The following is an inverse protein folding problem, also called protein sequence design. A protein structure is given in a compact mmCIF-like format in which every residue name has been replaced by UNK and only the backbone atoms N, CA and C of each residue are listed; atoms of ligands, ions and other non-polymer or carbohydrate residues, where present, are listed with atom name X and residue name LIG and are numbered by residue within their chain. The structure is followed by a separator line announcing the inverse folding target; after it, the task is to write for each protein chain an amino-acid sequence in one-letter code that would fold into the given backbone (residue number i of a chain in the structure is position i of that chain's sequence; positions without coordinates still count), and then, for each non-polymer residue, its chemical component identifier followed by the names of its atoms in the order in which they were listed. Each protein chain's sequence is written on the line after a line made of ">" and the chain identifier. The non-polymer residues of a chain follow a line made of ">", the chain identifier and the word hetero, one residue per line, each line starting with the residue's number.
data_IF_950526437238
#
_entry.id   IF_950526437238
#
_cell.length_a   1.000
_cell.length_b   1.000
_cell.length_c   1.000
_cell.angle_alpha   90.00
_cell.angle_beta   90.00
_cell.angle_gamma   90.00
#
_symmetry.space_group_name_H-M   'P 1'
#
loop_
_entity.id
_entity.type
_entity.pdbx_description
1 polymer ?
#
# COMPACT_ATOMS: atom_id res chain seq x y z
N UNK A 1 21.75 48.10 -65.28
CA UNK A 1 21.56 46.49 -64.97
C UNK A 1 22.66 46.72 -63.24
N UNK A 2 21.67 46.24 -62.68
CA UNK A 2 22.13 46.12 -60.87
C UNK A 2 23.09 44.80 -60.52
N UNK A 3 24.08 44.98 -59.95
CA UNK A 3 24.63 44.11 -59.15
C UNK A 3 24.12 43.67 -57.88
N UNK A 4 23.50 42.62 -57.75
CA UNK A 4 22.68 42.31 -56.52
C UNK A 4 23.96 41.15 -55.96
N UNK A 5 24.91 41.34 -54.93
CA UNK A 5 25.57 40.37 -54.23
C UNK A 5 24.70 39.52 -53.47
N UNK A 6 24.77 38.36 -53.31
CA UNK A 6 24.00 37.04 -52.47
C UNK A 6 24.12 37.56 -50.90
N UNK A 7 23.37 38.25 -50.11
CA UNK A 7 24.01 37.72 -49.01
C UNK A 7 24.07 36.78 -48.15
N UNK A 8 25.38 36.07 -47.71
CA UNK A 8 25.83 35.24 -46.83
C UNK A 8 24.62 35.20 -45.98
N UNK A 9 23.91 33.82 -45.81
CA UNK A 9 23.20 33.50 -44.82
C UNK A 9 24.29 33.27 -43.46
N UNK A 10 24.48 33.83 -42.68
CA UNK A 10 24.63 33.46 -40.93
C UNK A 10 24.37 32.23 -40.98
N UNK A 11 25.19 31.50 -40.57
CA UNK A 11 24.96 30.47 -39.73
C UNK A 11 25.08 30.51 -38.68
N UNK A 12 23.49 30.29 -38.10
CA UNK A 12 23.01 30.51 -36.67
C UNK A 12 23.94 29.48 -35.93
N UNK A 13 24.73 29.19 -35.39
CA UNK A 13 25.77 28.86 -34.46
C UNK A 13 24.46 27.95 -33.31
N UNK A 14 24.72 27.04 -33.01
CA UNK A 14 24.29 26.09 -32.34
C UNK A 14 24.23 26.23 -31.00
N UNK A 15 23.37 27.07 -29.96
CA UNK A 15 24.20 27.14 -28.58
C UNK A 15 24.36 25.89 -28.27
N UNK A 16 25.78 25.96 -27.15
CA UNK A 16 26.55 24.96 -26.82
C UNK A 16 25.88 23.56 -26.22
N UNK A 17 26.49 22.49 -26.47
CA UNK A 17 25.22 21.16 -25.74
C UNK A 17 25.24 21.35 -23.87
N UNK A 18 23.89 21.63 -23.64
CA UNK A 18 24.13 21.63 -22.36
C UNK A 18 24.99 20.57 -21.79
N UNK A 19 25.82 20.31 -20.92
CA UNK A 19 26.16 19.45 -19.64
C UNK A 19 25.48 18.59 -19.36
N UNK A 20 25.86 17.29 -19.50
CA UNK A 20 25.04 15.88 -18.61
C UNK A 20 24.51 16.25 -17.09
N UNK A 21 25.65 17.10 -16.58
CA UNK A 21 25.36 17.37 -15.25
C UNK A 21 24.35 18.48 -14.85
N UNK A 22 23.95 18.66 -15.90
CA UNK A 22 23.23 19.99 -15.87
C UNK A 22 21.63 19.65 -15.87
N UNK A 23 21.72 18.59 -17.01
CA UNK A 23 20.72 18.03 -17.74
C UNK A 23 20.06 17.09 -16.10
N UNK A 24 20.96 16.36 -15.85
CA UNK A 24 20.69 15.56 -14.65
C UNK A 24 20.18 16.55 -13.49
N UNK A 25 20.72 17.86 -12.93
CA UNK A 25 20.68 18.67 -12.23
C UNK A 25 18.99 18.85 -12.01
N UNK A 26 18.30 19.47 -13.82
CA UNK A 26 17.25 19.91 -14.29
C UNK A 26 16.38 18.86 -14.03
N UNK A 27 16.29 17.24 -14.05
CA UNK A 27 15.38 16.22 -13.93
C UNK A 27 15.40 16.21 -12.40
N UNK A 28 16.31 15.76 -11.77
CA UNK A 28 16.32 15.80 -10.49
C UNK A 28 15.11 16.88 -9.91
N UNK A 29 14.61 17.92 -10.06
CA UNK A 29 13.94 18.94 -9.89
C UNK A 29 12.70 18.35 -10.15
N UNK A 30 12.33 17.50 -11.30
CA UNK A 30 10.76 16.81 -11.91
C UNK A 30 10.28 16.69 -10.61
N UNK A 31 8.92 16.79 -10.08
CA UNK A 31 8.23 16.34 -9.22
C UNK A 31 8.23 14.59 -9.48
N UNK A 32 7.64 13.91 -8.21
CA UNK A 32 7.68 12.43 -8.31
C UNK A 32 6.07 11.91 -8.64
N UNK A 33 5.49 12.76 -8.26
CA UNK A 33 3.77 12.77 -8.59
C UNK A 33 3.64 12.55 -10.24
N UNK A 34 4.42 13.62 -10.88
CA UNK A 34 4.90 13.69 -12.41
C UNK A 34 5.85 12.84 -13.16
N UNK A 35 5.56 11.71 -13.18
CA UNK A 35 6.49 11.10 -13.81
C UNK A 35 6.77 10.88 -15.34
N UNK A 36 5.12 11.38 -15.52
CA UNK A 36 5.13 11.13 -17.34
C UNK A 36 6.57 12.24 -17.52
N UNK A 37 6.92 13.49 -17.19
CA UNK A 37 7.63 14.55 -17.35
C UNK A 37 8.80 13.93 -17.77
N UNK A 38 9.33 12.91 -16.89
CA UNK A 38 10.54 12.27 -16.65
C UNK A 38 10.44 11.18 -17.70
N UNK A 39 9.28 10.62 -18.09
CA UNK A 39 9.77 9.84 -19.12
C UNK A 39 9.60 10.37 -20.80
N UNK A 40 8.65 11.65 -20.71
CA UNK A 40 8.85 12.34 -21.98
C UNK A 40 10.37 13.13 -21.85
N UNK A 41 11.23 12.93 -21.16
CA UNK A 41 12.45 13.72 -20.95
C UNK A 41 13.39 12.57 -21.58
N UNK A 42 13.33 11.67 -21.16
CA UNK A 42 14.17 10.39 -21.77
C UNK A 42 13.70 10.01 -23.57
N UNK A 43 12.29 10.61 -23.66
CA UNK A 43 12.20 10.28 -25.08
C UNK A 43 12.77 11.63 -26.08
N UNK A 44 13.42 12.31 -25.49
CA UNK A 44 14.49 13.63 -25.89
C UNK A 44 15.65 13.24 -27.17
N UNK A 45 16.24 12.79 -26.08
CA UNK A 45 17.55 12.25 -26.96
C UNK A 45 17.76 10.87 -26.20
N UNK A 46 19.44 10.15 -26.84
CA UNK A 46 19.86 8.65 -26.04
C UNK A 46 20.67 9.52 -25.04
N UNK A 47 21.32 10.51 -24.81
CA UNK A 47 21.77 11.32 -23.67
C UNK A 47 21.04 11.43 -22.41
N UNK A 48 19.36 11.63 -22.54
CA UNK A 48 18.82 12.52 -21.98
C UNK A 48 18.00 10.95 -21.45
N UNK A 49 18.09 9.81 -22.73
CA UNK A 49 17.33 8.54 -21.77
C UNK A 49 18.39 7.57 -21.12
N UNK A 50 19.79 7.76 -21.06
CA UNK A 50 20.49 7.37 -20.42
C UNK A 50 20.96 8.21 -18.97
N UNK A 51 20.62 9.08 -18.95
CA UNK A 51 20.64 9.77 -18.08
C UNK A 51 19.37 9.51 -16.72
N UNK A 52 18.02 9.56 -16.89
CA UNK A 52 17.30 9.04 -16.27
C UNK A 52 16.74 7.71 -15.80
N UNK A 53 17.73 6.84 -16.86
CA UNK A 53 17.61 5.44 -16.73
C UNK A 53 18.63 5.08 -15.90
N UNK A 54 20.10 5.95 -15.36
CA UNK A 54 21.31 5.59 -14.62
C UNK A 54 20.49 5.37 -13.22
N UNK A 55 21.05 4.09 -12.78
CA UNK A 55 20.64 3.54 -11.05
C UNK A 55 20.89 4.81 -10.77
N UNK A 56 22.18 5.46 -10.63
CA UNK A 56 22.72 6.98 -9.59
C UNK A 56 21.92 7.96 -9.73
N UNK A 57 21.30 8.15 -10.88
CA UNK A 57 19.98 9.33 -10.92
C UNK A 57 19.12 9.14 -10.44
N UNK A 58 18.38 7.57 -10.73
CA UNK A 58 17.44 7.58 -9.70
C UNK A 58 17.42 7.38 -8.55
N UNK A 59 18.95 7.00 -8.01
CA UNK A 59 18.97 6.82 -6.67
C UNK A 59 18.38 7.99 -5.63
N UNK A 60 19.45 9.44 -6.49
CA UNK A 60 19.53 10.44 -6.11
C UNK A 60 18.03 11.09 -5.90
N UNK A 61 16.93 10.40 -6.59
CA UNK A 61 16.41 11.27 -7.44
C UNK A 61 14.93 10.52 -6.15
N UNK A 62 15.21 9.56 -6.24
CA UNK A 62 14.50 8.66 -5.17
C UNK A 62 14.81 8.93 -3.66
N UNK A 63 15.99 9.00 -3.32
CA UNK A 63 16.48 9.33 -1.93
C UNK A 63 16.20 10.36 -1.07
N UNK A 64 16.08 11.53 -2.24
CA UNK A 64 15.69 12.49 -1.93
C UNK A 64 14.14 12.97 -1.25
N UNK A 65 13.31 12.51 -1.77
CA UNK A 65 11.62 11.91 -1.93
C UNK A 65 11.01 10.96 -1.53
N UNK A 66 9.77 11.86 -1.18
CA UNK A 66 8.46 10.90 -0.77
C UNK A 66 8.36 10.09 -1.62
N UNK A 67 8.06 8.99 -1.47
CA UNK A 67 7.63 7.95 -2.50
C UNK A 67 5.78 8.23 -3.00
N UNK A 68 5.64 8.58 -4.34
CA UNK A 68 4.43 8.77 -4.54
C UNK A 68 3.11 7.84 -4.83
N UNK A 69 1.63 8.06 -4.48
CA UNK A 69 0.96 6.98 -4.25
C UNK A 69 0.32 7.06 -6.39
N UNK A 70 0.83 5.78 -6.69
CA UNK A 70 0.69 5.65 -8.42
C UNK A 70 -0.43 4.49 -8.55
N UNK A 71 -1.55 4.13 -7.34
CA UNK A 71 -2.69 3.58 -7.69
C UNK A 71 -2.97 2.84 -6.47
N UNK A 72 -3.75 1.74 -6.12
CA UNK A 72 -4.19 0.97 -5.20
C UNK A 72 -4.72 -0.54 -6.03
N UNK A 73 -4.44 -1.23 -5.05
CA UNK A 73 -5.22 -2.72 -5.27
C UNK A 73 -6.81 -2.70 -4.57
N UNK A 74 -7.68 -3.47 -4.52
CA UNK A 74 -8.86 -3.79 -4.01
C UNK A 74 -9.42 -5.01 -3.68
N UNK A 75 -9.78 -5.51 -2.80
CA UNK A 75 -10.81 -6.69 -2.45
C UNK A 75 -12.11 -6.16 -2.89
N UNK A 76 -13.13 -6.89 -3.55
CA UNK A 76 -14.57 -7.15 -3.70
C UNK A 76 -15.18 -8.55 -2.99
N UNK A 77 -16.57 -8.30 -2.17
CA UNK A 77 -17.61 -9.50 -2.41
C UNK A 77 -17.75 -10.26 -4.05
N UNK A 78 -17.74 -9.08 -4.89
CA UNK A 78 -18.76 -10.16 -5.99
C UNK A 78 -18.35 -10.14 -7.29
N UNK A 79 -16.88 -10.12 -7.44
CA UNK A 79 -16.01 -10.35 -8.44
C UNK A 79 -14.73 -11.05 -7.77
N UNK A 80 -14.30 -12.00 -7.99
CA UNK A 80 -12.61 -12.62 -7.58
C UNK A 80 -12.45 -12.72 -8.91
N UNK A 81 -12.49 -12.49 -10.54
CA UNK A 81 -12.47 -12.27 -11.00
C UNK A 81 -11.96 -11.02 -12.10
N UNK A 82 -12.41 -9.92 -11.63
CA UNK A 82 -11.70 -8.54 -12.50
C UNK A 82 -10.59 -7.87 -12.24
N UNK A 83 -10.29 -7.23 -13.24
CA UNK A 83 -8.89 -6.85 -12.83
C UNK A 83 -8.78 -5.21 -11.63
N UNK A 84 -8.08 -5.65 -10.28
CA UNK A 84 -8.40 -5.58 -9.36
C UNK A 84 -7.45 -4.16 -8.93
N UNK A 85 -6.46 -3.76 -10.31
CA UNK A 85 -5.61 -2.46 -9.57
C UNK A 85 -6.29 -1.00 -10.83
N UNK A 86 -6.26 -0.34 -10.13
CA UNK A 86 -6.86 1.18 -10.13
C UNK A 86 -5.10 2.19 -10.14
N UNK A 87 -4.82 2.65 -11.27
CA UNK A 87 -3.81 3.35 -12.04
C UNK A 87 -4.76 4.47 -11.55
N UNK A 88 -3.52 5.72 -10.60
CA UNK A 88 -3.88 6.85 -10.64
C UNK A 88 -2.71 7.98 -11.64
N UNK A 89 -2.18 6.93 -12.29
CA UNK A 89 -1.34 7.59 -13.41
C UNK A 89 -1.98 7.05 -14.51
N UNK A 90 -1.41 7.86 -15.78
CA UNK A 90 -1.75 7.87 -17.03
C UNK A 90 -0.81 7.86 -18.30
N UNK A 91 -0.48 6.68 -18.30
CA UNK A 91 -0.57 5.60 -18.85
C UNK A 91 -0.81 4.89 -17.76
N UNK A 92 -1.29 3.60 -17.46
CA UNK A 92 -0.94 2.67 -16.37
C UNK A 92 0.25 1.74 -16.58
N UNK A 93 1.43 2.04 -15.82
CA UNK A 93 2.86 1.47 -15.48
C UNK A 93 2.82 -0.18 -15.23
N UNK A 94 1.25 -0.22 -14.69
CA UNK A 94 1.29 -1.40 -14.21
C UNK A 94 1.26 -3.01 -14.62
N UNK A 95 1.85 -3.82 -14.84
CA UNK A 95 1.65 -5.48 -15.88
C UNK A 95 0.08 -5.82 -14.71
N UNK A 96 -0.36 -7.10 -15.10
CA UNK A 96 -1.05 -7.73 -14.45
C UNK A 96 -0.60 -9.51 -14.27
N UNK A 97 -0.70 -9.56 -13.15
CA UNK A 97 -0.31 -11.11 -12.65
C UNK A 97 -1.13 -11.98 -13.85
N UNK A 98 0.28 -13.02 -13.74
CA UNK A 98 0.27 -13.66 -14.59
C UNK A 98 -1.00 -14.83 -14.78
N UNK A 99 -1.70 -14.77 -13.82
CA UNK A 99 -2.68 -16.03 -12.81
C UNK A 99 -3.77 -15.34 -12.94
N UNK A 100 -4.16 -13.78 -13.41
CA UNK A 100 -5.01 -13.15 -13.19
C UNK A 100 -5.93 -13.20 -14.28
N UNK A 101 -6.43 -13.79 -15.27
CA UNK A 101 -6.49 -13.39 -16.98
C UNK A 101 -7.05 -15.14 -16.88
N UNK A 102 -8.51 -15.11 -17.39
CA UNK A 102 -9.08 -16.09 -17.79
C UNK A 102 -9.90 -16.56 -16.99
N UNK A 103 -11.40 -17.60 -17.75
CA UNK A 103 -12.05 -17.81 -16.93
C UNK A 103 -12.06 -19.10 -15.80
N UNK A 104 -10.91 -19.67 -16.45
CA UNK A 104 -10.47 -20.65 -15.15
C UNK A 104 -9.40 -20.30 -14.14
N UNK A 105 -8.92 -19.16 -14.52
CA UNK A 105 -8.31 -18.06 -13.41
C UNK A 105 -8.73 -18.70 -12.11
N UNK A 106 -7.58 -19.27 -10.54
CA UNK A 106 -7.91 -19.53 -9.23
C UNK A 106 -8.46 -17.88 -8.75
N UNK A 107 -9.16 -17.96 -7.47
CA UNK A 107 -9.48 -16.62 -7.10
C UNK A 107 -7.75 -16.43 -6.46
N UNK A 108 -7.88 -15.26 -5.87
CA UNK A 108 -7.05 -14.49 -5.05
C UNK A 108 -6.96 -13.24 -4.37
N UNK A 109 -6.95 -13.08 -3.39
CA UNK A 109 -7.30 -11.47 -2.23
C UNK A 109 -5.35 -11.12 -2.23
N UNK A 110 -5.83 -9.92 -2.14
CA UNK A 110 -4.88 -9.40 -1.56
C UNK A 110 -4.44 -9.23 -0.01
N UNK A 111 -3.33 -9.47 0.38
CA UNK A 111 -2.97 -9.71 2.01
C UNK A 111 -2.56 -8.26 2.20
N UNK A 112 -1.86 -7.54 1.50
CA UNK A 112 -0.78 -6.49 1.99
C UNK A 112 0.03 -5.77 0.51
N UNK A 113 0.44 -4.77 0.72
CA UNK A 113 1.07 -3.89 0.08
C UNK A 113 1.48 -2.65 0.01
N UNK A 114 3.20 -3.59 0.35
CA UNK A 114 4.65 -2.09 1.26
C UNK A 114 5.64 -2.44 0.37
N UNK A 115 6.37 -0.96 0.35
CA UNK A 115 7.56 -1.33 -0.47
C UNK A 115 8.04 -1.74 -1.84
N UNK A 116 6.74 -1.68 -2.87
CA UNK A 116 6.36 -1.97 -4.17
C UNK A 116 6.28 -3.13 -4.49
N UNK A 117 6.36 -3.63 -3.34
CA UNK A 117 5.81 -5.60 -3.46
C UNK A 117 4.29 -5.41 -3.09
N UNK A 118 3.49 -6.59 -3.86
CA UNK A 118 1.93 -7.16 -3.38
C UNK A 118 1.89 -8.35 -3.06
N UNK A 119 1.40 -8.98 -1.79
CA UNK A 119 1.00 -9.59 -0.91
C UNK A 119 0.14 -10.50 -1.70
N UNK A 120 0.00 -11.59 -2.42
CA UNK A 120 -1.36 -12.11 -2.98
C UNK A 120 -1.23 -13.40 -1.94
N UNK A 121 -2.86 -14.26 -1.60
CA UNK A 121 -2.54 -15.14 -1.52
C UNK A 121 -4.25 -15.23 -2.32
N UNK A 122 -3.82 -16.88 -3.27
CA UNK A 122 -4.11 -17.49 -4.46
C UNK A 122 -4.87 -19.02 -3.24
N UNK A 123 -6.47 -19.06 -4.04
CA UNK A 123 -6.79 -20.10 -3.64
C UNK A 123 -7.03 -20.64 -4.88
N UNK A 124 -7.08 -22.12 -4.87
CA UNK A 124 -7.24 -23.20 -5.88
C UNK A 124 -8.75 -23.40 -5.82
N UNK A 125 -9.56 -23.05 -6.94
CA UNK A 125 -11.01 -23.69 -7.30
C UNK A 125 -11.28 -25.42 -6.89
N UNK A 126 -10.54 -26.06 -6.67
CA UNK A 126 -10.42 -27.91 -6.85
C UNK A 126 -10.05 -28.21 -5.63
N UNK A 127 -9.20 -27.55 -4.59
CA UNK A 127 -8.58 -27.71 -3.64
C UNK A 127 -9.28 -26.19 -2.26
N UNK A 128 -9.87 -26.13 -1.65
CA UNK A 128 -9.80 -25.06 -0.74
C UNK A 128 -9.44 -25.11 0.12
N UNK A 129 -8.36 -25.78 0.67
CA UNK A 129 -7.00 -26.21 1.48
C UNK A 129 -5.58 -26.25 0.50
N UNK A 130 -5.20 -26.34 -0.38
CA UNK A 130 -4.47 -26.09 -1.25
C UNK A 130 -4.01 -24.00 -1.32
N UNK A 131 -4.01 -23.50 -0.51
CA UNK A 131 -3.51 -21.74 -0.44
C UNK A 131 -1.92 -21.77 -1.36
N UNK A 132 -1.79 -20.90 -2.30
CA UNK A 132 -0.55 -20.88 -2.51
C UNK A 132 -0.24 -19.10 -2.06
N UNK A 133 0.95 -18.54 -1.81
CA UNK A 133 1.45 -17.38 -1.68
C UNK A 133 1.98 -16.46 -3.04
N UNK A 134 1.58 -15.44 -2.88
CA UNK A 134 2.63 -14.58 -4.04
C UNK A 134 3.15 -13.71 -3.81
N UNK A 135 4.35 -13.73 -3.72
CA UNK A 135 4.56 -12.25 -3.78
C UNK A 135 5.42 -11.37 -5.31
N UNK A 136 4.27 -10.39 -5.48
CA UNK A 136 4.35 -9.75 -7.04
C UNK A 136 4.64 -8.24 -7.16
N UNK A 137 5.49 -8.00 -7.87
CA UNK A 137 6.15 -6.80 -8.23
C UNK A 137 5.42 -6.21 -9.20
N UNK A 138 4.52 -5.45 -9.07
CA UNK A 138 3.67 -4.98 -10.52
C UNK A 138 4.36 -3.81 -11.63
N UNK A 139 5.27 -3.73 -11.38
CA UNK A 139 6.03 -2.84 -12.18
C UNK A 139 7.17 -3.89 -13.19
N UNK A 140 7.34 -4.85 -12.85
CA UNK A 140 8.65 -5.91 -13.70
C UNK A 140 7.78 -7.35 -14.39
N UNK A 141 6.26 -7.26 -13.15
CA UNK A 141 6.01 -8.60 -13.69
C UNK A 141 6.32 -9.83 -12.79
N UNK A 142 7.71 -9.34 -12.21
CA UNK A 142 8.25 -10.49 -11.28
C UNK A 142 6.78 -11.22 -10.20
N UNK A 143 7.34 -12.16 -10.30
CA UNK A 143 6.15 -13.31 -9.30
C UNK A 143 6.91 -14.21 -8.58
N UNK A 144 7.20 -14.12 -7.74
CA UNK A 144 7.58 -15.36 -6.23
C UNK A 144 6.69 -16.08 -5.73
N UNK A 145 6.35 -17.41 -5.96
CA UNK A 145 5.87 -18.63 -5.12
C UNK A 145 6.52 -18.89 -4.45
N UNK A 146 5.55 -19.23 -3.42
CA UNK A 146 5.75 -19.85 -2.07
C UNK A 146 4.28 -20.63 -1.12
N UNK A 147 5.00 -21.92 -0.46
CA UNK A 147 3.90 -22.62 0.17
C UNK A 147 3.72 -21.69 1.36
N UNK A 148 2.28 -22.02 2.00
CA UNK A 148 1.87 -21.35 2.47
C UNK A 148 2.78 -22.29 3.94
N UNK A 149 3.14 -21.45 5.22
CA UNK A 149 3.87 -21.89 6.31
C UNK A 149 2.83 -22.61 6.66
N UNK A 150 3.51 -24.17 7.38
CA UNK A 150 3.14 -25.39 7.85
C UNK A 150 2.02 -24.95 9.04
N UNK A 151 0.99 -25.35 9.09
CA UNK A 151 0.04 -24.82 9.88
C UNK A 151 -1.52 -25.68 9.40
N UNK A 152 -2.29 -26.00 10.67
CA UNK A 152 -3.77 -26.41 10.24
C UNK A 152 -4.57 -25.51 9.79
N UNK A 153 -4.23 -24.57 9.25
CA UNK A 153 -5.43 -22.63 9.61
C UNK A 153 -4.71 -22.32 8.32
N UNK A 154 -5.98 -21.23 7.93
CA UNK A 154 -6.00 -20.32 6.63
C UNK A 154 -5.24 -18.86 7.22
N UNK A 155 -4.83 -18.28 6.46
CA UNK A 155 -4.10 -17.16 6.57
C UNK A 155 -5.24 -16.06 6.64
N UNK A 156 -4.81 -15.39 7.79
CA UNK A 156 -6.01 -14.39 8.39
C UNK A 156 -5.49 -13.06 7.61
N UNK A 157 -4.70 -12.37 8.42
CA UNK A 157 -3.73 -11.43 7.33
C UNK A 157 -2.10 -11.60 6.78
N UNK A 158 -1.65 -10.86 6.43
CA UNK A 158 -0.21 -10.55 5.92
C UNK A 158 0.40 -9.16 6.02
N UNK A 159 1.92 -9.26 5.76
CA UNK A 159 2.32 -8.21 5.34
C UNK A 159 3.53 -8.64 4.45
N UNK A 160 3.64 -7.64 3.69
CA UNK A 160 5.56 -7.84 2.85
C UNK A 160 6.46 -6.53 3.50
N UNK A 161 7.57 -6.98 3.00
CA UNK A 161 8.67 -6.20 3.65
C UNK A 161 9.84 -6.54 2.29
N UNK A 162 10.49 -5.49 1.78
CA UNK A 162 12.14 -5.59 1.50
C UNK A 162 12.68 -6.21 2.85
N UNK A 163 13.39 -6.83 2.25
CA UNK A 163 14.01 -7.75 4.00
C UNK A 163 15.34 -6.68 3.50
N UNK A 164 15.59 -6.03 4.88
CA UNK A 164 17.21 -5.25 4.91
C UNK A 164 17.53 -6.34 4.69
N UNK A 165 18.74 -6.76 3.67
CA UNK A 165 20.28 -6.66 3.35
C UNK A 165 20.95 -5.19 3.47
N UNK A 166 22.31 -5.07 4.17
CA UNK A 166 22.17 -3.52 4.10
C UNK A 166 22.50 -2.81 3.09
N UNK A 167 22.51 -1.68 2.30
CA UNK A 167 22.05 -1.16 1.23
C UNK A 167 22.57 -1.83 -0.43
N UNK A 168 21.26 -2.51 -0.61
CA UNK A 168 21.18 -3.26 -1.58
C UNK A 168 20.76 -2.38 -2.95
N UNK A 169 22.56 -2.06 -3.66
CA UNK A 169 22.00 -1.66 -4.75
C UNK A 169 21.31 -2.25 -5.61
N UNK A 170 20.68 -3.00 -5.64
CA UNK A 170 19.47 -3.44 -6.77
C UNK A 170 18.39 -2.78 -6.25
N UNK A 171 18.27 -1.69 -7.20
CA UNK A 171 16.92 -1.16 -7.25
C UNK A 171 15.74 -1.63 -7.19
N UNK A 172 15.43 -2.89 -8.42
CA UNK A 172 14.34 -3.17 -8.36
C UNK A 172 14.56 -5.16 -8.42
N UNK A 173 15.48 -5.74 -9.15
CA UNK A 173 15.42 -6.88 -9.07
C UNK A 173 15.64 -7.73 -8.01
N UNK A 174 15.47 -8.50 -7.35
CA UNK A 174 16.65 -9.61 -7.21
C UNK A 174 16.42 -9.30 -5.12
N UNK A 175 15.58 -7.94 -5.35
CA UNK A 175 15.74 -7.87 -3.67
C UNK A 175 14.99 -8.60 -2.65
N UNK A 176 15.89 -9.28 -1.63
CA UNK A 176 15.35 -10.35 -1.01
C UNK A 176 13.94 -9.29 -0.18
N UNK A 177 13.09 -10.48 -0.42
CA UNK A 177 11.69 -10.42 0.25
C UNK A 177 11.36 -10.68 1.27
N UNK A 178 10.38 -10.36 2.67
CA UNK A 178 10.58 -11.26 3.62
C UNK A 178 8.56 -10.53 3.89
N UNK A 179 8.19 -11.77 4.07
CA UNK A 179 6.39 -11.86 4.74
C UNK A 179 6.37 -12.86 5.83
N UNK A 180 5.30 -11.79 6.25
CA UNK A 180 5.08 -12.31 7.87
C UNK A 180 3.42 -12.51 7.80
N UNK A 181 2.94 -13.59 8.23
CA UNK A 181 1.57 -14.07 8.10
C UNK A 181 1.08 -14.28 9.22
N UNK A 182 -0.33 -13.83 9.70
CA UNK A 182 -1.17 -14.20 10.57
C UNK A 182 -1.98 -15.41 10.46
N UNK A 183 -1.96 -16.66 11.23
CA UNK A 183 -2.82 -17.52 11.04
C UNK A 183 -3.78 -17.90 12.17
N UNK A 184 -4.90 -18.12 12.16
CA UNK A 184 -5.82 -18.15 13.79
C UNK A 184 -6.45 -19.21 13.42
N UNK A 185 -7.15 -19.84 14.90
CA UNK A 185 -7.90 -20.62 14.94
C UNK A 185 -8.67 -19.70 15.85
N UNK A 186 -9.90 -20.71 16.65
CA UNK A 186 -10.62 -19.84 17.87
C UNK A 186 -10.39 -19.54 19.24
N UNK A 187 -9.03 -20.16 19.31
CA UNK A 187 -8.25 -19.98 20.36
C UNK A 187 -7.16 -19.56 20.59
N UNK A 188 -6.15 -19.72 19.47
CA UNK A 188 -4.68 -19.42 19.28
C UNK A 188 -4.15 -18.42 17.84
N UNK A 189 -3.56 -17.47 17.94
CA UNK A 189 -3.18 -17.18 16.85
C UNK A 189 -1.21 -17.18 16.68
N UNK A 190 -0.99 -17.65 15.22
CA UNK A 190 0.51 -17.88 15.05
C UNK A 190 0.83 -16.59 13.96
N UNK A 191 2.03 -16.17 14.27
CA UNK A 191 2.50 -15.55 13.58
C UNK A 191 3.76 -16.20 12.57
N UNK A 192 4.24 -16.49 10.91
CA UNK A 192 4.73 -17.21 10.88
C UNK A 192 5.57 -16.11 9.64
N UNK A 193 6.93 -16.09 9.24
CA UNK A 193 7.87 -15.31 8.69
C UNK A 193 8.50 -16.11 7.50
N UNK A 194 8.42 -15.67 6.20
CA UNK A 194 9.38 -16.59 5.58
C UNK A 194 10.06 -15.44 4.86
N UNK A 195 11.34 -15.50 4.86
CA UNK A 195 12.43 -14.87 4.47
C UNK A 195 12.86 -15.25 2.99
N UNK A 196 12.40 -15.05 1.65
CA UNK A 196 13.11 -15.17 0.23
C UNK A 196 14.39 -14.92 -0.15
N UNK A 197 15.36 -15.50 -0.05
CA UNK A 197 16.84 -14.61 -0.62
C UNK A 197 16.80 -14.29 -2.62
N UNK A 198 17.45 -13.44 -2.83
CA UNK A 198 17.72 -13.38 -4.14
C UNK A 198 18.30 -14.35 -5.04
N UNK A 199 19.41 -15.23 -4.40
CA UNK A 199 19.79 -16.38 -4.86
C UNK A 199 18.56 -17.71 -4.52
N UNK A 200 18.44 -18.33 -6.16
CA UNK A 200 17.48 -19.34 -5.78
C UNK A 200 17.91 -20.58 -4.77
N UNK A 201 18.92 -20.82 -4.58
CA UNK A 201 19.69 -21.99 -3.87
C UNK A 201 19.22 -21.98 -2.45
N UNK A 202 18.54 -20.60 -1.73
CA UNK A 202 19.24 -20.54 -0.25
C UNK A 202 17.15 -19.79 0.33
N UNK A 203 16.45 -20.75 0.31
CA UNK A 203 15.08 -20.39 1.03
C UNK A 203 15.66 -20.55 2.41
N UNK A 204 15.67 -19.63 3.49
CA UNK A 204 16.30 -19.66 4.61
C UNK A 204 14.66 -20.34 5.09
N UNK A 205 14.91 -20.82 6.22
CA UNK A 205 13.90 -21.85 6.93
C UNK A 205 12.54 -21.11 7.97
N UNK A 206 11.46 -21.61 7.06
CA UNK A 206 10.61 -20.52 7.12
C UNK A 206 10.52 -20.25 9.12
N UNK A 207 10.04 -19.20 9.50
CA UNK A 207 10.53 -19.23 11.54
C UNK A 207 8.92 -18.71 11.54
N UNK A 208 8.35 -19.19 13.04
CA UNK A 208 7.15 -19.68 12.94
C UNK A 208 7.36 -18.98 14.65
N UNK A 209 6.12 -18.11 15.18
CA UNK A 209 5.99 -17.71 16.36
C UNK A 209 4.59 -17.57 16.83
N UNK A 210 4.05 -18.20 18.12
CA UNK A 210 3.12 -18.78 18.48
C UNK A 210 2.95 -17.57 19.26
N UNK A 211 1.93 -17.50 19.49
CA UNK A 211 0.78 -16.88 20.84
C UNK A 211 -0.43 -17.47 21.19
N UNK A 212 -0.98 -17.89 22.09
CA UNK A 212 -1.75 -18.45 22.96
C UNK A 212 -2.75 -17.75 23.71
N UNK A 213 -3.80 -17.95 23.79
CA UNK A 213 -4.36 -17.33 24.78
C UNK A 213 -5.07 -17.92 25.62
N UNK A 214 -5.47 -17.88 26.69
CA UNK A 214 -6.25 -18.46 28.28
C UNK A 214 -7.57 -18.83 28.40
N UNK A 215 -8.07 -17.75 27.02
CA UNK A 215 -9.63 -17.61 27.13
C UNK A 215 -9.74 -18.00 25.84
N UNK A 216 -10.85 -18.88 25.56
CA UNK A 216 -11.69 -18.97 24.23
C UNK A 216 -11.82 -18.01 23.20
N UNK A 217 -11.83 -18.14 22.09
CA UNK A 217 -12.47 -17.72 21.21
C UNK A 217 -11.88 -16.69 20.63
N UNK A 218 -10.91 -16.29 20.32
CA UNK A 218 -10.53 -14.79 19.97
C UNK A 218 -10.79 -14.45 18.37
N UNK A 219 -11.14 -15.98 17.75
CA UNK A 219 -11.40 -15.34 16.40
C UNK A 219 -12.66 -16.08 15.75
N UNK A 220 -13.42 -15.68 15.95
CA UNK A 220 -14.64 -16.08 14.29
C UNK A 220 -15.05 -14.87 12.90
N UNK A 221 -14.28 -14.98 12.29
CA UNK A 221 -14.52 -14.34 11.06
C UNK A 221 -13.22 -14.77 9.53
N UNK A 222 -13.08 -15.95 9.57
CA UNK A 222 -12.10 -16.99 8.14
C UNK A 222 -13.01 -17.80 8.20
N UNK A 223 -14.21 -18.65 8.91
CA UNK A 223 -14.44 -19.99 8.59
C UNK A 223 -15.99 -20.32 7.49
N UNK A 224 -16.47 -18.89 7.96
CA UNK A 224 -18.04 -19.32 6.71
C UNK A 224 -18.10 -18.27 5.28
N UNK A 225 -18.19 -16.81 6.24
CA UNK A 225 -18.46 -15.95 4.84
C UNK A 225 -17.37 -14.58 5.21
N UNK A 226 -16.82 -14.71 4.41
CA UNK A 226 -16.52 -13.15 4.45
C UNK A 226 -17.11 -12.10 4.27
N UNK A 227 -16.77 -11.08 4.99
CA UNK A 227 -17.92 -9.89 4.64
C UNK A 227 -16.35 -9.03 5.01
N UNK A 228 -16.04 -8.32 3.43
CA UNK A 228 -15.32 -7.01 3.48
C UNK A 228 -15.62 -5.77 4.54
N UNK A 229 -17.35 -5.55 4.61
CA UNK A 229 -17.89 -4.56 5.43
C UNK A 229 -17.33 -4.94 6.76
N UNK A 230 -17.22 -5.76 7.21
CA UNK A 230 -16.84 -6.57 8.70
C UNK A 230 -15.08 -6.70 8.80
N UNK A 231 -15.09 -7.62 8.03
CA UNK A 231 -13.19 -7.85 8.08
C UNK A 231 -12.28 -7.11 6.92
N UNK A 232 -12.91 -6.44 6.05
CA UNK A 232 -11.90 -5.30 5.19
C UNK A 232 -10.90 -4.47 5.89
N UNK A 233 -10.52 -4.84 6.62
CA UNK A 233 -9.74 -3.53 7.57
C UNK A 233 -8.19 -4.19 7.91
N UNK A 234 -8.10 -5.78 8.12
CA UNK A 234 -6.75 -6.02 8.56
C UNK A 234 -5.33 -5.60 7.43
N UNK A 235 -4.91 -4.27 7.87
CA UNK A 235 -3.92 -3.59 7.44
C UNK A 235 -2.89 -4.11 8.51
N UNK A 236 -1.44 -4.05 7.92
CA UNK A 236 -0.53 -4.21 8.82
C UNK A 236 0.15 -2.97 8.60
N UNK A 237 0.77 -1.99 9.43
CA UNK A 237 1.67 -0.83 9.38
C UNK A 237 2.84 -1.13 10.08
N UNK A 238 3.72 -0.95 9.58
CA UNK A 238 5.72 -0.98 9.96
C UNK A 238 6.22 0.29 10.63
N UNK A 239 6.25 0.03 11.92
CA UNK A 239 6.49 1.47 12.62
C UNK A 239 8.12 0.94 13.35
N UNK A 240 8.59 2.08 12.90
CA UNK A 240 10.37 1.90 12.98
C UNK A 240 10.83 0.83 11.36
N UNK A 241 11.58 -0.17 12.44
CA UNK A 241 11.96 -0.89 11.66
C UNK A 241 11.61 -2.43 12.08
N UNK A 242 10.94 -2.79 13.10
CA UNK A 242 11.15 -3.87 13.25
C UNK A 242 10.00 -4.09 13.73
N UNK A 243 8.39 -3.03 13.91
CA UNK A 243 7.94 -3.17 14.90
C UNK A 243 6.04 -3.52 13.52
N UNK A 244 6.18 -4.37 13.70
CA UNK A 244 4.75 -4.78 12.98
C UNK A 244 3.67 -4.77 13.37
N UNK A 245 2.68 -4.05 13.02
CA UNK A 245 1.41 -4.33 14.08
C UNK A 245 0.05 -4.69 12.59
N UNK A 246 -0.43 -5.11 13.41
CA UNK A 246 -1.86 -5.40 12.56
C UNK A 246 -3.32 -5.42 13.32
N UNK A 247 -4.10 -5.62 12.93
CA UNK A 247 -5.84 -5.09 13.24
C UNK A 247 -6.13 -6.39 12.54
N UNK A 248 -6.86 -6.49 13.86
CA UNK A 248 -7.58 -7.86 13.50
C UNK A 248 -9.00 -8.04 14.54
N UNK A 249 -9.95 -8.82 13.50
CA UNK A 249 -11.57 -8.90 13.87
C UNK A 249 -11.40 -10.23 15.02
N UNK A 250 -12.51 -10.11 15.69
CA UNK A 250 -12.76 -11.10 16.84
C UNK A 250 -13.82 -11.53 17.23
N UNK A 251 -14.14 -12.68 17.61
CA UNK A 251 -15.68 -13.65 17.49
C UNK A 251 -16.63 -12.44 18.04
N UNK A 252 -16.25 -11.90 18.88
CA UNK A 252 -17.67 -10.58 19.52
C UNK A 252 -17.53 -8.95 18.94
N UNK A 253 -17.34 -9.15 17.73
CA UNK A 253 -16.99 -8.16 16.86
C UNK A 253 -16.25 -6.90 17.54
N UNK A 254 -15.19 -7.32 18.46
CA UNK A 254 -14.15 -6.46 18.21
C UNK A 254 -13.21 -6.39 17.92
N UNK A 255 -12.32 -5.78 17.98
CA UNK A 255 -10.91 -5.19 17.48
C UNK A 255 -9.55 -5.16 17.71
N UNK A 256 -8.83 -6.38 17.92
CA UNK A 256 -7.44 -6.43 18.64
C UNK A 256 -6.31 -5.94 17.99
N UNK A 257 -5.25 -4.98 18.24
CA UNK A 257 -4.26 -4.71 17.75
C UNK A 257 -2.69 -6.18 17.87
N UNK A 258 -2.37 -6.74 17.57
CA UNK A 258 -1.41 -7.69 17.64
C UNK A 258 0.20 -7.07 17.25
N UNK A 259 0.99 -7.12 17.67
CA UNK A 259 2.47 -6.56 17.57
C UNK A 259 2.92 -8.19 17.08
N UNK A 260 3.83 -7.87 15.87
CA UNK A 260 4.87 -9.00 15.46
C UNK A 260 5.93 -8.33 15.88
N UNK A 261 7.37 -8.64 16.47
CA UNK A 261 8.37 -7.83 16.50
C UNK A 261 9.49 -9.20 15.57
N UNK A 262 10.29 -8.46 14.64
CA UNK A 262 10.91 -8.83 13.27
C UNK A 262 12.15 -10.16 13.82
N UNK A 263 12.63 -8.92 15.03
CA UNK A 263 14.14 -8.87 15.23
C UNK A 263 13.41 -10.38 16.43
N UNK A 264 12.71 -10.00 17.38
CA UNK A 264 12.37 -11.06 18.45
C UNK A 264 11.56 -11.91 18.42
N UNK A 265 10.78 -12.39 17.01
CA UNK A 265 10.20 -13.23 16.35
C UNK A 265 9.13 -13.31 17.47
N UNK A 266 8.80 -12.17 18.24
CA UNK A 266 7.72 -12.51 19.45
C UNK A 266 5.81 -11.41 18.86
N UNK A 267 5.06 -12.35 19.19
CA UNK A 267 3.71 -12.17 18.53
C UNK A 267 3.47 -10.90 20.57
N UNK A 268 2.99 -10.11 20.79
CA UNK A 268 2.19 -10.22 21.52
C UNK A 268 0.88 -9.17 21.34
N UNK A 269 -0.34 -8.86 22.17
CA UNK A 269 -1.70 -8.43 22.41
C UNK A 269 -1.32 -6.73 22.53
N UNK A 270 -1.77 -5.60 22.45
CA UNK A 270 -2.11 -4.14 22.28
C UNK A 270 -3.33 -3.88 22.26
N UNK A 271 -3.65 -3.31 23.53
CA UNK A 271 -4.76 -2.69 23.91
C UNK A 271 -5.19 -1.34 23.35
N UNK A 272 -6.66 -1.33 22.67
CA UNK A 272 -7.18 -0.48 22.14
C UNK A 272 -7.19 1.23 22.63
N UNK A 273 -7.15 2.70 22.53
CA UNK A 273 -7.40 3.36 23.25
C UNK A 273 -8.73 3.63 24.01
N UNK A 274 -9.51 2.87 23.25
CA UNK A 274 -11.21 3.27 22.96
C UNK A 274 -11.69 2.03 22.98
N UNK A 275 -12.99 1.73 23.30
CA UNK A 275 -13.87 0.82 23.03
C UNK A 275 -14.57 1.59 21.65
N UNK A 276 -14.28 0.57 20.55
CA UNK A 276 -14.71 0.84 19.17
C UNK A 276 -16.29 1.20 19.61
N UNK A 277 -16.85 1.62 18.77
CA UNK A 277 -18.41 1.41 18.48
C UNK A 277 -18.58 0.46 17.59
N UNK A 278 -19.93 0.34 17.13
CA UNK A 278 -20.52 -0.80 16.63
C UNK A 278 -19.88 -0.41 15.59
N UNK A 279 -19.10 0.17 14.68
CA UNK A 279 -18.98 0.07 13.46
C UNK A 279 -17.56 -0.52 12.94
N UNK A 280 -16.97 -0.56 14.49
CA UNK A 280 -15.16 -0.96 14.78
C UNK A 280 -14.24 0.03 13.52
N UNK A 281 -14.86 0.59 13.07
CA UNK A 281 -13.74 1.31 11.75
C UNK A 281 -12.54 1.77 11.73
N UNK A 282 -11.49 1.38 12.21
CA UNK A 282 -10.17 2.03 12.28
C UNK A 282 -8.80 1.21 10.85
N UNK A 283 -8.27 2.29 10.71
CA UNK A 283 -6.68 1.74 9.98
C UNK A 283 -5.47 2.07 10.77
N UNK A 284 -4.58 1.67 11.24
CA UNK A 284 -3.19 1.73 11.64
C UNK A 284 -2.43 2.40 10.89
N UNK A 285 -1.79 3.45 11.33
CA UNK A 285 -0.81 4.22 10.75
C UNK A 285 0.37 4.85 11.43
N UNK A 286 1.31 5.17 10.49
CA UNK A 286 2.45 5.59 11.43
C UNK A 286 2.51 7.31 11.19
N UNK A 287 2.67 7.87 12.20
CA UNK A 287 2.62 9.43 12.79
C UNK A 287 3.84 9.85 12.56
N UNK A 288 3.91 11.37 12.34
CA UNK A 288 5.11 11.59 12.45
C UNK A 288 6.57 11.30 12.88
N UNK A 289 6.37 11.16 13.82
CA UNK A 289 7.49 10.85 14.60
C UNK A 289 8.01 9.42 14.73
N UNK A 290 7.17 8.60 13.93
CA UNK A 290 7.45 7.06 13.03
C UNK A 290 6.67 6.53 14.66
N UNK A 291 5.62 6.50 15.36
CA UNK A 291 5.46 6.14 16.15
C UNK A 291 4.29 5.62 15.47
N UNK A 292 3.21 4.97 16.29
CA UNK A 292 1.74 4.07 16.18
C UNK A 292 0.75 5.04 15.99
N UNK A 293 -0.14 5.21 14.99
CA UNK A 293 -1.55 5.65 15.10
C UNK A 293 -2.24 5.24 14.28
N UNK A 294 -3.47 5.55 14.59
CA UNK A 294 -4.74 5.25 14.53
C UNK A 294 -5.51 6.25 13.81
N UNK A 295 -6.50 5.83 12.72
CA UNK A 295 -7.15 7.00 11.60
C UNK A 295 -8.69 6.58 11.72
N UNK A 296 -9.53 6.72 12.56
CA UNK A 296 -11.03 6.44 12.76
C UNK A 296 -12.15 7.38 12.29
N UNK A 297 -13.32 7.49 11.80
CA UNK A 297 -14.11 8.08 12.15
C UNK A 297 -15.21 7.74 13.27
N UNK A 298 -15.62 8.99 13.74
CA UNK A 298 -16.13 9.18 15.07
C UNK A 298 -17.19 8.89 14.77
N UNK A 299 -18.07 7.61 16.16
CA UNK A 299 -18.75 7.77 16.50
C UNK A 299 -19.86 8.89 16.21
N UNK A 300 -20.13 9.73 16.59
CA UNK A 300 -20.67 10.80 16.92
C UNK A 300 -20.89 11.85 16.18
N UNK A 301 -20.40 11.82 14.75
CA UNK A 301 -20.37 13.02 13.76
C UNK A 301 -19.06 11.88 12.12
N UNK A 302 -19.31 13.03 11.61
CA UNK A 302 -18.41 12.98 10.70
C UNK A 302 -17.24 13.66 10.60
N UNK A 303 -16.22 12.94 11.67
CA UNK A 303 -14.92 13.51 12.11
C UNK A 303 -14.16 12.68 12.18
N UNK A 304 -13.33 12.74 10.81
CA UNK A 304 -12.07 11.31 11.07
C UNK A 304 -10.80 12.32 12.60
N UNK A 305 -10.76 11.22 13.12
CA UNK A 305 -9.83 11.71 14.39
C UNK A 305 -8.45 10.71 14.12
N UNK A 306 -7.51 11.46 14.37
CA UNK A 306 -6.44 10.64 14.20
C UNK A 306 -5.91 10.55 15.43
N UNK A 307 -4.83 9.33 15.81
CA UNK A 307 -4.81 8.96 17.41
C UNK A 307 -3.07 8.47 17.37
N UNK A 308 -2.21 8.87 18.25
CA UNK A 308 -1.04 8.30 18.74
C UNK A 308 -0.83 7.82 19.54
N UNK A 309 0.12 7.06 19.47
CA UNK A 309 0.17 5.71 20.52
C UNK A 309 1.61 6.60 21.06
N UNK A 310 1.17 6.89 21.97
CA UNK A 310 2.93 7.48 23.09
C UNK A 310 3.15 6.45 24.10
N UNK A 311 4.36 6.43 24.29
CA UNK A 311 4.87 5.40 25.32
C UNK A 311 5.78 6.05 25.97
N UNK A 312 5.14 6.67 27.72
CA UNK A 312 6.40 7.59 28.86
C UNK A 312 6.08 6.23 30.05
N UNK A 313 7.68 6.57 30.47
CA UNK A 313 8.35 6.01 31.54
C UNK A 313 7.30 4.50 31.57
N UNK A 314 7.47 3.72 30.43
CA UNK A 314 7.13 2.25 30.45
C UNK A 314 5.38 2.22 30.25
N UNK A 315 4.57 3.09 30.27
CA UNK A 315 3.26 2.78 30.07
C UNK A 315 3.08 3.66 28.65
N UNK A 316 2.52 3.19 27.83
CA UNK A 316 1.37 3.53 27.16
C UNK A 316 0.25 3.91 26.93
N UNK A 317 0.26 4.99 26.80
CA UNK A 317 -1.20 6.49 26.47
C UNK A 317 -1.37 6.53 24.71
N UNK A 318 -2.57 7.16 24.66
CA UNK A 318 -2.97 6.77 23.40
C UNK A 318 -3.28 8.67 23.98
N UNK A 319 -3.23 9.31 22.89
CA UNK A 319 -3.60 11.10 22.50
C UNK A 319 -4.28 10.97 21.15
N UNK A 320 -5.70 11.74 21.34
CA UNK A 320 -6.25 12.52 19.90
C UNK A 320 -5.13 13.91 19.49
N UNK A 321 -4.44 13.49 18.42
CA UNK A 321 -3.35 14.71 18.24
C UNK A 321 -4.21 15.57 17.40
N UNK A 322 -5.24 15.17 16.49
CA UNK A 322 -6.02 16.05 15.44
C UNK A 322 -6.90 15.58 15.12
N UNK A 323 -7.90 16.33 14.83
CA UNK A 323 -9.34 15.74 14.28
C UNK A 323 -10.06 16.62 13.00
N UNK A 324 -10.31 16.09 12.21
CA UNK A 324 -10.81 16.44 10.48
C UNK A 324 -12.07 16.60 11.05
N UNK A 325 -12.90 18.05 10.55
CA UNK A 325 -14.20 17.95 9.98
C UNK A 325 -14.49 17.32 8.30
N UNK A 326 -14.85 16.40 8.47
CA UNK A 326 -14.70 15.64 6.65
C UNK A 326 -15.72 16.53 6.35
N UNK A 327 -16.80 17.15 6.62
CA UNK A 327 -18.14 17.90 6.03
C UNK A 327 -17.36 18.94 5.01
N UNK A 328 -15.82 19.74 5.80
CA UNK A 328 -15.48 20.82 5.54
C UNK A 328 -14.87 20.54 4.00
N UNK A 329 -14.16 18.65 4.26
CA UNK A 329 -12.73 18.58 3.00
C UNK A 329 -13.30 17.59 2.08
N UNK A 330 -14.24 16.90 2.44
CA UNK A 330 -15.33 15.73 1.34
C UNK A 330 -16.33 16.73 0.64
N UNK A 331 -16.50 16.36 -0.69
CA UNK A 331 -17.84 17.17 -1.36
C UNK A 331 -18.91 16.61 -0.77
N UNK A 332 -20.17 17.40 -1.02
CA UNK A 332 -21.40 17.06 -0.08
C UNK A 332 -21.77 15.97 -0.92
N UNK A 333 -22.00 15.45 -2.08
CA UNK A 333 -22.54 13.86 -2.22
C UNK A 333 -21.88 12.89 -1.51
N UNK A 334 -20.60 13.03 -1.15
CA UNK A 334 -20.33 11.88 0.33
C UNK A 334 -21.05 11.87 1.48
N UNK A 335 -22.44 12.67 1.56
CA UNK A 335 -23.12 12.67 3.24
C UNK A 335 -24.22 12.11 2.14
N UNK A 336 -24.35 11.70 1.04
CA UNK A 336 -26.00 12.19 0.53
C UNK A 336 -26.87 12.82 0.54
N UNK A 337 -28.28 12.39 0.35
CA UNK A 337 -28.94 13.09 0.08
C UNK A 337 -30.05 12.71 1.84
N UNK A 338 -29.01 12.71 2.93
CA UNK A 338 -29.98 12.48 4.11
C UNK A 338 -30.99 13.72 4.70
N UNK A 339 -32.35 13.86 4.47
CA UNK A 339 -32.74 15.30 5.26
C UNK A 339 -32.83 14.97 6.58
N UNK A 340 -32.04 14.56 7.27
CA UNK A 340 -32.07 14.37 8.21
C UNK A 340 -31.05 14.84 9.72
N UNK A 341 -30.49 15.86 10.36
CA UNK A 341 -29.65 15.48 11.29
C UNK A 341 -29.03 14.65 12.01
N UNK A 342 -29.76 13.67 11.96
CA UNK A 342 -30.03 12.19 12.99
C UNK A 342 -29.33 10.98 12.78
N UNK A 343 -29.11 11.08 11.43
CA UNK A 343 -28.95 9.72 10.85
C UNK A 343 -27.29 9.85 10.46
N UNK A 344 -26.36 8.79 11.04
CA UNK A 344 -24.79 9.25 10.89
C UNK A 344 -24.41 8.54 9.37
N UNK A 345 -23.82 9.73 8.75
CA UNK A 345 -23.19 9.59 6.85
C UNK A 345 -22.33 8.61 7.74
N UNK A 346 -23.01 6.89 7.01
CA UNK A 346 -21.88 5.85 6.71
C UNK A 346 -20.24 6.04 5.80
N UNK A 347 -19.61 7.05 6.55
CA UNK A 347 -18.01 6.77 6.37
C UNK A 347 -17.54 5.93 6.84
N UNK A 348 -16.15 5.38 6.14
CA UNK A 348 -15.64 4.51 7.00
C UNK A 348 -13.69 5.08 6.57
N UNK A 349 -13.00 4.67 6.99
CA UNK A 349 -11.74 4.54 6.57
C UNK A 349 -10.95 3.44 6.59
N UNK A 350 -10.88 3.23 5.38
CA UNK A 350 -10.01 1.56 4.19
C UNK A 350 -9.09 1.51 4.08
N UNK A 351 -8.09 2.49 3.80
CA UNK A 351 -6.52 2.29 3.89
C UNK A 351 -5.72 3.50 4.60
N UNK A 352 -4.92 3.32 5.23
CA UNK A 352 -3.32 4.83 5.04
C UNK A 352 -2.66 3.79 3.93
N UNK A 353 -1.83 5.39 3.31
CA UNK A 353 -0.53 4.99 2.19
C UNK A 353 0.53 5.34 2.72
N UNK A 354 1.26 4.35 3.20
CA UNK A 354 2.80 4.66 4.03
C UNK A 354 3.51 5.16 3.00
N UNK A 355 4.40 6.48 3.88
CA UNK A 355 4.86 7.40 2.76
C UNK A 355 4.40 8.44 2.27
N UNK A 356 3.22 8.43 1.66
CA UNK A 356 2.15 9.54 1.31
C UNK A 356 1.59 9.96 2.02
N UNK A 357 1.08 9.73 3.05
CA UNK A 357 0.73 10.27 4.43
C UNK A 357 -0.99 10.87 4.32
N UNK A 358 -1.47 9.57 3.40
CA UNK A 358 -3.07 9.68 2.58
C UNK A 358 -3.55 8.93 3.21
N UNK A 359 -5.05 9.10 3.79
CA UNK A 359 -5.84 8.44 3.96
C UNK A 359 -6.82 7.74 3.19
N UNK A 360 -7.34 6.47 3.11
CA UNK A 360 -8.88 6.73 2.12
C UNK A 360 -10.07 6.52 3.09
N UNK A 361 -11.14 7.27 2.34
CA UNK A 361 -12.15 7.14 2.83
C UNK A 361 -13.17 6.73 2.21
N UNK A 362 -14.21 4.96 2.23
CA UNK A 362 -15.14 4.93 1.66
C UNK A 362 -16.38 5.92 1.80
N UNK A 363 -17.20 6.10 1.08
CA UNK A 363 -18.81 6.62 1.22
C UNK A 363 -19.54 5.02 0.90
N UNK A 364 -20.99 4.87 2.15
CA UNK A 364 -21.54 3.70 1.58
C UNK A 364 -22.71 4.50 0.29
N UNK A 365 -22.76 5.24 0.33
CA UNK A 365 -24.05 6.04 -1.09
C UNK A 365 -23.59 6.17 -1.95
N UNK A 366 -22.58 4.71 -2.91
CA UNK A 366 -22.07 4.98 -4.12
C UNK A 366 -21.19 6.41 -4.75
N UNK A 367 -20.83 7.09 -3.71
CA UNK A 367 -20.68 8.20 -4.06
C UNK A 367 -18.77 8.02 -4.34
N UNK A 368 -18.73 7.23 -4.02
CA UNK A 368 -17.24 6.30 -4.37
C UNK A 368 -15.93 6.90 -3.23
N UNK A 369 -15.06 6.49 -3.74
CA UNK A 369 -13.28 6.40 -2.54
C UNK A 369 -12.79 7.09 -2.75
N UNK A 370 -12.79 8.24 -1.60
CA UNK A 370 -11.84 9.48 -1.92
C UNK A 370 -10.26 9.30 -0.97
N UNK A 371 -9.36 9.81 -1.64
CA UNK A 371 -8.11 10.15 -0.55
C UNK A 371 -8.32 11.47 -0.54
N UNK A 372 -7.90 11.85 1.46
CA UNK A 372 -7.26 12.55 1.49
C UNK A 372 -5.86 12.86 2.09
N UNK A 373 -5.55 13.57 1.92
CA UNK A 373 -3.71 14.08 2.15
C UNK A 373 -3.58 14.61 3.59
N UNK A 374 -3.14 14.13 4.43
CA UNK A 374 -3.59 14.47 5.60
C UNK A 374 -2.73 16.25 6.15
N UNK A 375 -1.40 16.58 5.37
CA UNK A 375 -0.91 17.57 5.68
C UNK A 375 -1.54 18.64 4.64
N UNK A 376 -1.56 18.56 3.28
CA UNK A 376 -2.31 19.60 2.80
C UNK A 376 -3.62 19.91 3.04
N UNK A 377 -4.59 18.86 3.65
CA UNK A 377 -6.41 18.68 3.65
C UNK A 377 -6.59 18.29 2.03
N UNK A 378 -5.80 18.36 1.13
CA UNK A 378 -6.56 18.08 -0.23
C UNK A 378 -7.05 16.60 -0.79
N UNK A 379 -8.67 16.51 -0.90
CA UNK A 379 -9.47 15.49 -1.43
C UNK A 379 -9.37 15.07 -2.86
N UNK A 380 -9.25 13.78 -3.26
CA UNK A 380 -9.37 13.92 -4.52
C UNK A 380 -10.17 12.23 -4.31
N UNK A 381 -11.03 12.21 -5.42
CA UNK A 381 -12.25 11.25 -5.54
C UNK A 381 -11.17 10.05 -6.44
N UNK A 382 -11.33 9.21 -6.10
CA UNK A 382 -9.77 8.05 -6.82
C UNK A 382 -11.06 6.64 -7.13
N UNK A 383 -11.93 6.51 -6.84
CA UNK A 383 -12.65 5.42 -7.40
C UNK A 383 -14.11 5.01 -7.30
N UNK A 384 -14.44 5.61 -8.10
CA UNK A 384 -16.14 5.15 -8.40
C UNK A 384 -16.78 3.90 -7.79
N UNK A 385 -17.22 3.77 -7.14
CA UNK A 385 -17.47 1.86 -6.10
C UNK A 385 -19.48 1.86 -5.60
N UNK A 386 -19.48 1.42 -6.30
CA UNK A 386 -21.24 1.15 -5.89
C UNK A 386 -20.91 -0.49 -4.46
N UNK A 387 -19.76 -0.79 -4.31
CA UNK A 387 -19.31 -1.98 -3.52
C UNK A 387 -18.59 -1.79 -2.30
N UNK A 388 -19.00 -1.99 -1.35
CA UNK A 388 -17.75 -2.19 -0.46
C UNK A 388 -16.33 -2.80 -0.64
N UNK A 389 -14.89 -2.04 -0.34
CA UNK A 389 -13.71 -2.75 -1.01
C UNK A 389 -12.90 -2.15 -0.02
N UNK A 390 -11.49 -3.55 -0.02
CA UNK A 390 -10.82 -3.15 1.35
C UNK A 390 -9.79 -2.63 -0.03
N UNK A 391 -9.24 -1.34 0.51
CA UNK A 391 -7.90 -1.27 -0.74
C UNK A 391 -6.59 -1.19 -0.16
N UNK A 392 -5.63 -1.50 -1.02
CA UNK A 392 -4.27 -1.62 -0.89
C UNK A 392 -3.54 -0.36 -1.12
N UNK A 393 -2.97 0.60 -0.67
CA UNK A 393 -2.46 1.50 -1.49
C UNK A 393 -0.97 1.07 -1.75
N UNK A 394 -0.95 1.28 -3.14
CA UNK A 394 0.49 1.32 -4.17
C UNK A 394 1.51 2.50 -3.81
N UNK A 395 2.27 2.57 -3.05
CA UNK A 395 3.45 3.83 -3.00
C UNK A 395 4.78 3.39 -3.33
N UNK A 396 5.13 4.17 -4.59
CA UNK A 396 6.59 3.85 -5.01
C UNK A 396 6.29 4.65 -6.62
N UNK A 397 7.89 4.55 -6.48
CA UNK A 397 8.51 5.47 -7.82
C UNK A 397 8.76 4.52 -8.92
N UNK A 398 8.25 5.36 -9.93
CA UNK A 398 8.27 4.57 -11.76
C UNK A 398 10.10 4.16 -11.89
N UNK A 399 10.02 2.86 -12.19
CA UNK A 399 11.07 2.38 -12.24
C UNK A 399 12.40 2.74 -13.63
N UNK A 400 13.17 2.93 -13.82
CA UNK A 400 13.89 2.58 -15.15
C UNK A 400 13.64 2.02 -16.51
N UNK A 401 13.05 0.61 -16.06
CA UNK A 401 12.55 -0.25 -16.91
C UNK A 401 10.95 0.14 -17.48
N UNK A 402 10.35 1.07 -17.09
CA UNK A 402 9.07 1.94 -17.39
C UNK A 402 9.61 2.72 -18.19
N UNK A 403 11.00 3.44 -17.81
CA UNK A 403 11.26 4.54 -18.62
C UNK A 403 11.70 3.90 -20.10
N UNK A 404 12.11 2.88 -20.05
CA UNK A 404 12.48 1.95 -21.54
C UNK A 404 11.36 1.66 -22.05
N UNK A 405 10.32 1.12 -21.63
CA UNK A 405 9.41 0.46 -22.22
C UNK A 405 7.98 0.89 -22.55
N UNK A 406 8.11 2.30 -22.01
CA UNK A 406 6.92 3.11 -22.55
C UNK A 406 7.43 3.82 -23.89
N UNK A 407 8.65 3.61 -24.64
CA UNK A 407 9.07 4.11 -25.73
C UNK A 407 9.32 2.94 -26.63
#
# INVERSE_FOLDING_TARGET
>A
MGSSNPRAAGSMEAPPPLMDELVEEILLRVPPSDPATLIRAGLVCKTWRRIVSDPDFLRRYHGSLTPPLLGFLHNTTFSLRAHRFVSLTSPSPFSQPSFAGGDSSPSWRVLDCRHGRVLLLIQTNSQPSAESLVIWDPITGDEQHFAPPPGPYKCAAGAVLRAAAGRCDHVHRGCPSLAVFLSSNECTTWASCVRRSSSEDDDGPATAAMWSHGSGGIFHGILTDWDPLLDGTEHSVLVGDDDLYFTVGTSCYERIILKYGLSDRRLSLKFLPFSLGVDNNMVLMTVEDGELGIACVSVTGPTLELWSRHTAAGVETWTRDRAIELRTVLPPIAFGNYPAPRTKPELRVIAFAEGADTVFISTKNNAGVFTLELKSGRVKEVFESTVPAVVFPYVGFLTSYQIARMN
#
